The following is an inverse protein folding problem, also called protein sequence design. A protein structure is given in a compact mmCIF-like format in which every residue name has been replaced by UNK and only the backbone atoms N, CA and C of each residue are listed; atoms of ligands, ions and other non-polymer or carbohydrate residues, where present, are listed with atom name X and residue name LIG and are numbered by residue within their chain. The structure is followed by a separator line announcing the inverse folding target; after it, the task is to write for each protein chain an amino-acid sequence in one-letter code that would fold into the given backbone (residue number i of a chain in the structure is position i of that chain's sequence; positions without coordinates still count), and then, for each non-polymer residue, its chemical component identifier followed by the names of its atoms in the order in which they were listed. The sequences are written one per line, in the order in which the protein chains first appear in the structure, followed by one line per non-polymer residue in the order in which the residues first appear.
data_IF_748044365504
#
_entry.id   IF_748044365504
#
_cell.length_a   1.000
_cell.length_b   1.000
_cell.length_c   1.000
_cell.angle_alpha   90.00
_cell.angle_beta   90.00
_cell.angle_gamma   90.00
#
_symmetry.space_group_name_H-M   'P 1'
#
loop_
_entity.id
_entity.type
_entity.pdbx_description
1 polymer ?
#
# COMPACT_ATOMS: atom_id res chain seq x y z
N UNK A 1 -10.17 -20.41 -56.52
CA UNK A 1 -9.86 -18.98 -56.31
C UNK A 1 -11.16 -17.56 -56.19
N UNK A 2 -11.33 -16.75 -55.48
CA UNK A 2 -12.41 -16.93 -54.29
C UNK A 2 -13.29 -16.35 -54.82
N UNK A 3 -14.75 -16.14 -53.59
CA UNK A 3 -15.78 -15.36 -53.78
C UNK A 3 -15.69 -14.51 -52.60
N UNK A 4 -16.18 -13.19 -52.66
CA UNK A 4 -15.85 -12.05 -51.53
C UNK A 4 -17.55 -11.88 -50.36
N UNK A 5 -17.32 -11.34 -49.26
CA UNK A 5 -17.76 -10.80 -48.33
C UNK A 5 -19.36 -10.53 -48.11
N UNK A 6 -19.21 -11.47 -46.44
CA UNK A 6 -20.58 -11.37 -46.42
C UNK A 6 -20.57 -10.43 -45.20
N UNK A 7 -21.40 -9.24 -45.68
CA UNK A 7 -21.88 -8.32 -44.16
C UNK A 7 -22.17 -8.46 -43.51
N UNK A 8 -22.24 -7.86 -42.16
CA UNK A 8 -22.59 -8.56 -40.95
C UNK A 8 -22.71 -6.92 -40.18
N UNK A 9 -24.07 -6.99 -39.87
CA UNK A 9 -24.48 -5.37 -39.41
C UNK A 9 -24.92 -5.42 -37.93
N UNK A 10 -24.13 -4.26 -37.42
CA UNK A 10 -24.71 -4.72 -35.59
C UNK A 10 -26.23 -3.96 -35.52
N UNK A 11 -26.86 -4.00 -34.59
CA UNK A 11 -28.19 -3.54 -33.97
C UNK A 11 -27.85 -2.90 -32.36
N UNK A 12 -27.95 -1.92 -32.15
CA UNK A 12 -28.19 -1.57 -30.47
C UNK A 12 -29.26 -0.90 -30.27
N UNK A 13 -29.96 -1.48 -29.60
CA UNK A 13 -31.31 -0.87 -28.81
C UNK A 13 -30.98 -0.29 -27.18
N UNK A 14 -31.67 0.88 -27.65
CA UNK A 14 -31.62 1.94 -26.06
C UNK A 14 -32.60 1.91 -25.72
N UNK A 15 -33.65 1.34 -24.61
CA UNK A 15 -34.80 1.88 -23.99
C UNK A 15 -34.27 2.92 -22.67
N UNK A 16 -35.42 3.58 -23.12
CA UNK A 16 -35.25 4.85 -22.12
C UNK A 16 -36.12 5.18 -21.27
N UNK A 17 -36.80 4.86 -19.95
CA UNK A 17 -38.03 5.19 -19.22
C UNK A 17 -37.58 6.52 -18.65
N UNK A 18 -38.35 7.76 -18.78
CA UNK A 18 -38.67 8.86 -18.05
C UNK A 18 -40.10 8.57 -16.84
N UNK A 19 -40.08 9.08 -15.64
CA UNK A 19 -40.73 9.29 -14.62
C UNK A 19 -41.14 10.55 -14.17
N UNK A 20 -42.04 11.11 -14.38
CA UNK A 20 -42.52 12.17 -13.62
C UNK A 20 -42.44 12.33 -11.74
N UNK A 21 -42.29 13.30 -11.08
CA UNK A 21 -42.70 13.65 -9.68
C UNK A 21 -44.19 13.66 -9.79
N UNK A 22 -44.30 14.35 -8.39
CA UNK A 22 -45.25 15.22 -8.13
C UNK A 22 -44.88 16.06 -6.72
N UNK A 23 -44.65 17.16 -6.52
CA UNK A 23 -44.67 17.97 -5.88
C UNK A 23 -45.48 18.37 -4.27
N UNK A 24 -44.84 18.57 -2.97
CA UNK A 24 -46.28 19.38 -1.61
C UNK A 24 -45.27 20.59 -1.48
N UNK A 25 -46.07 21.71 -1.99
CA UNK A 25 -45.57 22.68 -0.73
C UNK A 25 -46.11 22.62 0.80
N UNK A 26 -46.46 23.24 1.77
CA UNK A 26 -45.03 24.50 2.26
C UNK A 26 -45.49 24.58 4.11
N UNK A 27 -44.78 25.36 4.29
CA UNK A 27 -45.09 26.36 5.45
C UNK A 27 -44.12 26.60 6.26
N UNK A 28 -43.39 27.78 6.46
CA UNK A 28 -42.58 28.81 7.70
C UNK A 28 -43.71 30.09 7.73
N UNK A 29 -43.75 30.31 8.95
CA UNK A 29 -43.06 31.68 9.42
C UNK A 29 -42.68 32.09 11.01
N UNK A 30 -41.36 32.00 11.32
CA UNK A 30 -40.64 33.50 10.97
C UNK A 30 -40.53 33.84 12.61
N UNK A 31 -40.33 35.13 13.41
CA UNK A 31 -38.76 35.24 14.16
C UNK A 31 -38.90 36.14 14.67
N UNK A 32 -37.79 36.06 15.61
CA UNK A 32 -36.86 37.25 16.06
C UNK A 32 -35.33 36.97 17.10
N UNK A 33 -34.82 38.07 16.81
CA UNK A 33 -33.62 38.90 17.75
C UNK A 33 -32.90 37.66 18.25
N UNK A 34 -31.12 38.25 18.58
CA UNK A 34 -30.56 38.25 19.69
C UNK A 34 -28.80 38.33 19.36
N UNK A 35 -28.03 39.83 18.72
CA UNK A 35 -26.91 39.70 18.29
C UNK A 35 -26.03 39.60 19.70
N UNK A 36 -24.88 38.75 19.88
CA UNK A 36 -23.49 39.21 20.40
C UNK A 36 -22.63 38.59 19.90
N UNK A 37 -21.69 39.79 19.34
CA UNK A 37 -20.11 39.28 19.00
C UNK A 37 -19.13 38.75 19.73
N UNK A 38 -18.47 38.13 19.54
CA UNK A 38 -17.59 37.21 20.49
C UNK A 38 -17.87 36.14 21.74
N UNK A 39 -18.25 34.89 20.30
CA UNK A 39 -18.21 33.45 21.41
C UNK A 39 -17.34 32.88 20.29
N UNK A 40 -15.86 32.42 20.84
CA UNK A 40 -14.86 31.67 20.20
C UNK A 40 -15.43 29.89 20.13
N UNK A 41 -16.22 29.55 19.34
CA UNK A 41 -16.70 28.28 19.29
C UNK A 41 -15.96 27.62 18.64
N UNK A 42 -14.95 26.58 19.50
CA UNK A 42 -14.33 25.61 19.02
C UNK A 42 -14.53 24.48 18.48
N UNK A 43 -14.10 24.43 16.88
CA UNK A 43 -14.37 23.51 15.82
C UNK A 43 -14.35 22.34 15.88
N UNK A 44 -14.95 21.52 16.66
CA UNK A 44 -14.73 20.24 17.34
C UNK A 44 -15.70 19.72 15.44
N UNK A 45 -14.29 19.79 14.78
CA UNK A 45 -15.01 19.05 13.50
C UNK A 45 -15.34 17.49 13.76
N UNK A 46 -16.75 17.32 13.73
CA UNK A 46 -17.22 15.80 13.53
C UNK A 46 -16.84 15.54 12.51
N UNK A 47 -15.44 15.08 12.38
CA UNK A 47 -15.16 13.89 11.58
C UNK A 47 -16.15 12.64 11.69
N UNK A 48 -17.13 12.53 10.83
CA UNK A 48 -17.76 11.60 10.83
C UNK A 48 -16.84 10.61 10.23
N UNK A 49 -16.18 9.96 10.78
CA UNK A 49 -15.35 8.48 10.51
C UNK A 49 -16.31 7.38 10.51
N UNK A 50 -16.18 7.42 8.85
CA UNK A 50 -17.05 5.93 8.74
C UNK A 50 -15.95 4.95 8.87
N UNK A 51 -16.03 4.44 9.94
CA UNK A 51 -15.66 2.80 10.24
C UNK A 51 -16.45 2.25 9.37
N UNK A 52 -15.82 1.51 8.68
CA UNK A 52 -16.29 0.34 8.08
C UNK A 52 -17.09 -1.08 8.97
N UNK A 53 -18.12 -0.77 8.38
CA UNK A 53 -18.92 -1.56 9.49
C UNK A 53 -18.98 -2.90 9.21
N UNK A 54 -17.53 -3.69 10.21
CA UNK A 54 -17.35 -4.60 10.23
C UNK A 54 -17.84 -5.43 11.90
N UNK A 55 -19.32 -5.41 11.55
CA UNK A 55 -19.87 -6.38 12.70
C UNK A 55 -20.31 -8.04 12.20
N UNK A 56 -19.18 -8.32 12.46
CA UNK A 56 -19.16 -9.91 11.91
C UNK A 56 -20.15 -10.40 13.51
N UNK A 57 -21.44 -11.02 12.93
CA UNK A 57 -22.22 -12.04 13.95
C UNK A 57 -21.68 -12.84 14.44
N UNK A 58 -20.85 -12.71 15.25
CA UNK A 58 -20.17 -14.12 15.98
C UNK A 58 -20.61 -14.44 17.01
N UNK A 59 -20.59 -15.77 16.69
CA UNK A 59 -21.09 -16.63 17.58
C UNK A 59 -20.51 -16.44 19.17
N UNK A 60 -21.87 -16.31 19.83
CA UNK A 60 -21.72 -16.35 21.35
C UNK A 60 -20.90 -17.38 22.26
N UNK A 61 -20.21 -17.42 22.28
CA UNK A 61 -18.61 -19.01 22.77
C UNK A 61 -18.11 -19.48 22.36
N UNK A 62 -17.37 -19.06 21.43
CA UNK A 62 -16.19 -19.00 20.65
C UNK A 62 -14.56 -19.15 22.19
N UNK A 63 -14.21 -19.95 22.61
CA UNK A 63 -12.83 -19.89 23.18
C UNK A 63 -12.15 -18.59 22.63
N UNK A 64 -11.09 -18.45 23.57
CA UNK A 64 -10.10 -17.63 23.17
C UNK A 64 -9.17 -18.15 22.11
N UNK A 65 -9.17 -17.46 20.96
CA UNK A 65 -8.63 -18.10 19.67
C UNK A 65 -7.38 -17.24 19.08
N UNK A 66 -6.63 -17.74 19.55
CA UNK A 66 -5.11 -17.26 19.20
C UNK A 66 -4.78 -17.85 17.71
N UNK A 67 -4.22 -17.50 16.45
CA UNK A 67 -3.90 -17.98 15.58
C UNK A 67 -2.71 -17.78 14.94
N UNK A 68 -1.62 -18.47 13.78
CA UNK A 68 -0.62 -18.25 13.72
C UNK A 68 -1.30 -17.87 12.01
N UNK A 69 -0.98 -16.46 11.85
CA UNK A 69 -1.56 -15.35 11.06
C UNK A 69 -1.03 -14.90 9.79
N UNK A 70 0.80 -14.98 10.44
CA UNK A 70 1.39 -14.71 8.88
C UNK A 70 2.96 -15.32 9.28
N UNK A 71 3.77 -15.74 8.65
CA UNK A 71 5.00 -16.35 8.94
C UNK A 71 5.78 -15.92 7.63
N UNK A 72 7.36 -15.95 7.56
CA UNK A 72 8.19 -15.77 7.26
C UNK A 72 9.29 -16.68 7.09
N UNK A 73 9.70 -17.73 7.01
CA UNK A 73 10.45 -18.55 6.68
C UNK A 73 11.88 -18.68 5.82
N UNK A 74 11.63 -17.96 4.30
CA UNK A 74 12.87 -17.80 3.77
C UNK A 74 12.98 -16.19 3.97
N UNK A 75 14.05 -15.64 4.91
CA UNK A 75 13.90 -14.25 5.09
C UNK A 75 14.89 -13.20 4.35
N UNK A 76 14.69 -12.31 4.17
CA UNK A 76 15.61 -11.47 3.64
C UNK A 76 16.96 -11.31 4.33
N UNK A 77 17.22 -11.29 5.42
CA UNK A 77 18.30 -10.75 6.06
C UNK A 77 18.93 -11.92 6.12
N UNK A 78 20.61 -12.07 6.21
CA UNK A 78 21.73 -13.17 6.25
C UNK A 78 21.61 -14.21 7.24
N UNK A 79 21.47 -15.39 7.02
CA UNK A 79 20.82 -16.18 7.49
C UNK A 79 19.06 -16.85 8.18
N UNK A 80 18.80 -15.94 7.33
CA UNK A 80 17.01 -16.04 7.56
C UNK A 80 16.94 -15.08 8.86
N UNK A 81 17.77 -14.25 9.70
CA UNK A 81 17.44 -14.09 10.97
C UNK A 81 16.31 -12.77 11.13
N UNK A 82 15.56 -12.27 9.94
CA UNK A 82 14.42 -11.59 10.07
C UNK A 82 12.96 -12.77 9.98
N UNK A 83 13.43 -14.34 10.45
CA UNK A 83 12.37 -15.02 10.04
C UNK A 83 11.34 -15.05 11.41
N UNK A 84 9.99 -14.82 11.12
CA UNK A 84 9.38 -14.23 11.89
C UNK A 84 7.74 -14.81 11.83
N UNK A 85 7.15 -15.01 12.74
CA UNK A 85 5.66 -15.46 12.95
C UNK A 85 4.90 -14.48 13.25
N UNK A 86 3.49 -14.54 12.68
CA UNK A 86 2.58 -13.42 13.20
C UNK A 86 1.06 -14.27 14.01
N UNK A 87 0.76 -13.88 15.39
CA UNK A 87 -0.17 -14.49 16.15
C UNK A 87 -0.87 -13.23 16.10
N UNK A 88 -2.36 -13.76 15.47
CA UNK A 88 -3.88 -13.04 15.69
C UNK A 88 -4.27 -13.58 16.83
N UNK A 89 -4.91 -12.40 17.94
CA UNK A 89 -6.51 -12.82 18.71
C UNK A 89 -7.42 -12.50 18.17
N UNK A 90 -8.06 -14.13 17.64
CA UNK A 90 -9.80 -13.64 16.88
C UNK A 90 -10.47 -13.97 17.82
N UNK A 91 -10.75 -14.06 18.89
CA UNK A 91 -11.46 -13.98 19.86
C UNK A 91 -11.90 -12.46 20.20
N UNK A 92 -12.83 -12.62 21.30
CA UNK A 92 -13.10 -11.33 21.87
C UNK A 92 -12.64 -10.98 22.91
N UNK A 93 -11.78 -11.79 23.74
CA UNK A 93 -11.09 -11.15 24.78
C UNK A 93 -9.85 -10.66 24.83
N UNK A 94 -8.96 -9.66 25.64
CA UNK A 94 -7.77 -9.91 25.23
C UNK A 94 -6.99 -11.10 25.88
N UNK A 95 -5.98 -11.34 25.43
CA UNK A 95 -5.50 -12.67 25.73
C UNK A 95 -4.22 -12.26 25.95
N UNK A 96 -3.13 -12.92 27.23
CA UNK A 96 -2.01 -12.92 27.42
C UNK A 96 -1.31 -13.62 27.74
N UNK A 97 0.26 -13.75 26.27
CA UNK A 97 0.86 -14.80 25.48
C UNK A 97 1.97 -15.66 26.50
N UNK A 98 1.87 -14.93 28.07
CA UNK A 98 2.48 -15.94 28.84
C UNK A 98 2.14 -17.02 29.15
N UNK A 99 3.40 -18.22 28.97
CA UNK A 99 2.83 -19.52 28.57
C UNK A 99 2.57 -20.32 27.03
N UNK A 100 1.97 -19.49 26.61
CA UNK A 100 1.62 -20.02 25.15
C UNK A 100 3.12 -20.40 24.60
N UNK A 101 3.17 -21.83 23.95
CA UNK A 101 4.35 -21.80 23.06
C UNK A 101 3.91 -22.26 21.13
N UNK A 102 5.39 -22.00 20.92
CA UNK A 102 5.32 -22.12 19.50
C UNK A 102 6.82 -23.29 18.88
N UNK A 103 6.61 -24.11 18.53
CA UNK A 103 7.34 -25.44 17.96
C UNK A 103 7.11 -25.91 16.40
N UNK A 104 8.48 -26.02 15.95
CA UNK A 104 8.48 -26.80 14.07
C UNK A 104 8.90 -28.21 14.34
N UNK A 105 8.54 -28.77 16.05
CA UNK A 105 8.91 -30.61 15.80
C UNK A 105 10.20 -30.26 17.33
N UNK A 106 11.13 -29.55 16.73
CA UNK A 106 12.38 -29.76 17.15
C UNK A 106 12.82 -28.66 17.85
N UNK A 107 12.76 -27.55 17.94
CA UNK A 107 12.73 -26.42 18.70
C UNK A 107 11.47 -26.08 18.96
N UNK A 108 11.62 -25.23 20.42
CA UNK A 108 10.19 -25.13 21.23
C UNK A 108 10.73 -24.02 22.36
N UNK A 109 9.98 -22.87 22.21
CA UNK A 109 9.84 -21.67 22.49
C UNK A 109 8.35 -21.32 23.18
N UNK A 110 8.83 -20.88 24.96
CA UNK A 110 7.34 -20.08 25.38
C UNK A 110 7.56 -18.56 25.22
N UNK A 111 6.34 -18.25 25.26
CA UNK A 111 6.03 -16.71 24.24
C UNK A 111 6.19 -15.65 25.78
N UNK A 112 6.89 -14.59 25.78
CA UNK A 112 6.45 -13.44 26.88
C UNK A 112 5.11 -13.43 27.24
N UNK A 113 5.00 -12.54 28.08
CA UNK A 113 3.89 -12.15 28.38
C UNK A 113 3.43 -10.67 28.07
N UNK A 114 2.91 -10.95 26.57
CA UNK A 114 2.56 -10.18 25.31
C UNK A 114 1.23 -9.73 26.11
N UNK A 115 0.50 -8.86 26.15
CA UNK A 115 -1.12 -8.55 25.97
C UNK A 115 -1.77 -8.05 24.32
N UNK A 116 -2.34 -9.32 24.28
CA UNK A 116 -2.78 -9.21 22.57
C UNK A 116 -4.56 -8.50 22.68
N UNK A 117 -5.09 -7.45 22.25
CA UNK A 117 -6.47 -6.99 22.53
C UNK A 117 -7.42 -8.12 20.99
N UNK A 118 -8.02 -7.91 21.14
CA UNK A 118 -9.20 -8.78 20.33
C UNK A 118 -9.15 -7.84 18.91
N UNK A 119 -8.75 -8.87 17.97
CA UNK A 119 -8.25 -8.35 16.82
C UNK A 119 -7.10 -7.96 16.30
N UNK A 120 -6.80 -7.72 17.73
CA UNK A 120 -4.78 -7.03 17.61
C UNK A 120 -3.83 -8.33 16.85
N UNK A 121 -3.00 -7.86 16.66
CA UNK A 121 -1.66 -8.96 16.39
C UNK A 121 -0.44 -8.83 16.89
N UNK A 122 0.51 -9.63 16.98
CA UNK A 122 1.58 -9.69 17.75
C UNK A 122 2.69 -10.30 16.89
N UNK A 123 3.46 -10.06 15.91
CA UNK A 123 5.11 -10.17 15.44
C UNK A 123 6.20 -10.83 16.49
N UNK A 124 6.34 -11.76 16.63
CA UNK A 124 8.07 -12.13 17.22
C UNK A 124 8.89 -12.82 15.99
N UNK A 125 9.76 -12.01 15.95
CA UNK A 125 10.95 -12.91 14.98
C UNK A 125 12.21 -13.29 15.86
N UNK A 126 12.87 -14.39 14.92
CA UNK A 126 14.13 -14.92 15.31
C UNK A 126 15.43 -13.85 15.83
N UNK A 127 15.38 -12.47 15.34
CA UNK A 127 15.92 -11.52 15.56
C UNK A 127 15.42 -10.06 15.66
N UNK A 128 15.12 -9.84 16.88
CA UNK A 128 14.37 -8.00 16.34
C UNK A 128 15.17 -7.10 15.34
N UNK A 129 16.27 -7.08 15.92
CA UNK A 129 17.41 -6.14 15.19
C UNK A 129 17.42 -6.04 13.40
N UNK A 130 17.50 -7.55 12.78
CA UNK A 130 17.08 -7.96 11.59
C UNK A 130 15.64 -7.65 11.19
N UNK A 131 14.76 -8.26 12.06
CA UNK A 131 13.37 -7.91 11.41
C UNK A 131 13.02 -6.29 11.13
N UNK A 132 13.40 -5.68 12.16
CA UNK A 132 13.23 -4.42 11.85
C UNK A 132 13.80 -3.41 10.93
N UNK A 133 14.78 -3.57 10.39
CA UNK A 133 15.45 -3.45 9.46
C UNK A 133 14.98 -3.80 7.94
N UNK A 134 14.18 -4.95 8.12
CA UNK A 134 14.03 -5.34 6.49
C UNK A 134 11.95 -4.90 6.84
N UNK A 135 11.52 -5.01 7.54
CA UNK A 135 10.19 -4.56 7.94
C UNK A 135 9.97 -2.94 8.42
N UNK A 136 10.85 -2.20 8.67
CA UNK A 136 10.78 -1.10 9.28
C UNK A 136 9.93 -0.43 10.68
N UNK A 137 9.83 -1.90 11.67
CA UNK A 137 9.33 -1.57 12.59
C UNK A 137 10.05 -2.88 13.91
N UNK A 138 9.95 -2.66 14.92
CA UNK A 138 10.17 -4.00 15.70
C UNK A 138 9.16 -4.79 15.92
N UNK A 139 9.46 -5.96 16.09
CA UNK A 139 8.53 -7.12 16.51
C UNK A 139 7.91 -6.89 17.78
N UNK A 140 6.97 -7.55 18.10
CA UNK A 140 6.46 -7.72 19.82
C UNK A 140 7.48 -8.45 20.73
N UNK A 141 7.78 -9.83 19.96
CA UNK A 141 9.10 -10.29 20.64
C UNK A 141 10.11 -10.96 19.54
N UNK A 142 11.15 -11.35 20.32
CA UNK A 142 12.15 -12.03 19.41
C UNK A 142 12.27 -13.41 20.47
N UNK A 143 13.13 -14.51 19.50
CA UNK A 143 12.82 -15.70 19.94
C UNK A 143 14.41 -16.72 19.95
N UNK A 144 14.98 -16.01 19.23
CA UNK A 144 16.05 -15.99 18.74
C UNK A 144 17.32 -15.88 19.53
N UNK A 145 18.39 -14.61 19.53
CA UNK A 145 19.05 -14.37 20.00
C UNK A 145 18.61 -12.79 20.57
N UNK A 146 18.63 -12.43 21.50
CA UNK A 146 18.57 -10.97 22.33
C UNK A 146 19.46 -9.62 21.45
N UNK A 147 18.66 -9.93 20.19
CA UNK A 147 19.28 -8.71 19.48
C UNK A 147 18.68 -6.88 19.65
N UNK A 148 17.93 -6.97 20.36
CA UNK A 148 17.47 -5.85 20.89
C UNK A 148 16.71 -6.08 22.04
N UNK A 149 17.57 -5.14 23.55
CA UNK A 149 16.88 -5.58 24.32
C UNK A 149 16.03 -4.45 24.87
N UNK A 150 15.11 -4.13 24.07
CA UNK A 150 14.21 -2.99 24.41
C UNK A 150 12.69 -4.35 23.86
N UNK A 151 13.24 -5.24 23.03
CA UNK A 151 11.90 -6.50 22.79
C UNK A 151 12.28 -7.15 23.67
N UNK A 152 10.95 -7.88 24.08
CA UNK A 152 10.52 -9.00 25.06
C UNK A 152 11.20 -10.23 24.50
N UNK A 153 12.20 -10.99 25.27
CA UNK A 153 12.62 -12.65 24.95
C UNK A 153 11.58 -14.07 24.84
N UNK A 154 11.64 -14.06 23.83
CA UNK A 154 10.56 -15.88 24.38
C UNK A 154 12.04 -16.77 24.89
N UNK A 155 11.89 -17.81 25.78
CA UNK A 155 12.31 -18.89 26.14
C UNK A 155 12.25 -19.63 25.67
N UNK A 156 13.40 -20.60 25.70
CA UNK A 156 13.57 -22.04 25.24
C UNK A 156 14.19 -22.30 24.12
N UNK A 157 14.42 -23.07 23.33
CA UNK A 157 14.91 -23.66 21.82
C UNK A 157 14.32 -22.96 20.76
N UNK A 158 14.73 -21.66 20.14
CA UNK A 158 14.45 -21.53 18.75
C UNK A 158 13.88 -22.44 17.81
N UNK A 159 12.98 -22.20 17.20
CA UNK A 159 12.56 -23.03 15.79
C UNK A 159 13.38 -22.66 15.40
N UNK A 160 13.46 -23.68 13.85
CA UNK A 160 14.18 -22.79 12.70
C UNK A 160 13.22 -23.08 11.78
N UNK A 161 12.46 -22.35 11.06
CA UNK A 161 11.45 -22.53 10.17
C UNK A 161 12.06 -22.62 8.72
N UNK A 162 12.38 -24.16 8.14
CA UNK A 162 13.87 -24.47 7.12
C UNK A 162 12.95 -23.65 6.25
N UNK A 163 13.60 -22.97 4.94
CA UNK A 163 13.12 -22.52 4.17
C UNK A 163 12.68 -23.99 2.64
N UNK A 164 13.03 -24.89 2.92
CA UNK A 164 12.61 -26.34 2.16
C UNK A 164 11.07 -26.63 2.25
N UNK A 165 10.62 -26.10 3.66
CA UNK A 165 9.24 -26.75 4.65
C UNK A 165 9.90 -27.24 5.81
N UNK A 166 8.78 -26.77 6.07
CA UNK A 166 8.37 -27.16 7.87
C UNK A 166 6.87 -27.08 8.21
N UNK A 167 6.95 -27.60 9.51
CA UNK A 167 5.51 -27.44 10.43
C UNK A 167 5.77 -26.30 11.48
N UNK A 168 4.91 -25.42 11.88
CA UNK A 168 4.69 -24.70 12.87
C UNK A 168 3.44 -24.69 13.67
N UNK A 169 3.71 -25.16 14.90
CA UNK A 169 2.44 -25.33 15.86
C UNK A 169 2.13 -24.19 16.82
N UNK A 170 1.12 -23.76 17.07
CA UNK A 170 1.37 -22.97 18.27
C UNK A 170 0.33 -24.07 18.94
N UNK A 171 0.57 -23.90 20.82
CA UNK A 171 0.45 -24.73 21.71
C UNK A 171 -0.24 -23.52 22.88
N UNK A 172 -1.51 -23.93 23.13
CA UNK A 172 -2.05 -23.73 24.56
C UNK A 172 -1.14 -23.76 26.03
N UNK A 173 -0.89 -23.19 26.72
CA UNK A 173 0.03 -23.30 27.73
C UNK A 173 -0.46 -24.78 28.49
N UNK A 174 -0.90 -25.66 28.08
CA UNK A 174 -1.31 -26.91 28.54
C UNK A 174 -0.73 -27.84 28.02
N UNK A 175 -0.35 -27.12 26.72
CA UNK A 175 0.15 -28.25 25.57
C UNK A 175 -0.34 -28.95 24.61
N UNK A 176 -2.35 -28.69 24.36
CA UNK A 176 -2.90 -28.88 23.23
C UNK A 176 -2.60 -27.75 22.30
N UNK A 177 -2.77 -28.63 20.98
CA UNK A 177 -2.30 -27.80 19.76
C UNK A 177 -3.39 -26.85 19.63
N UNK A 178 -3.51 -25.80 19.65
CA UNK A 178 -4.60 -24.45 19.35
C UNK A 178 -4.29 -23.97 18.22
N UNK A 179 -3.14 -24.29 17.23
CA UNK A 179 -3.33 -23.72 15.83
C UNK A 179 -1.82 -24.38 14.84
N UNK A 180 -2.26 -24.85 13.65
CA UNK A 180 -0.93 -25.53 13.21
C UNK A 180 -0.97 -24.84 11.32
N UNK A 181 0.17 -24.76 10.90
CA UNK A 181 0.53 -24.83 9.72
C UNK A 181 1.80 -25.79 9.15
N UNK A 182 1.48 -26.26 7.97
CA UNK A 182 2.46 -27.06 7.24
C UNK A 182 2.90 -26.23 5.85
N UNK A 183 4.62 -25.98 5.73
CA UNK A 183 4.34 -25.49 4.69
C UNK A 183 6.13 -26.15 3.27
N UNK A 184 5.69 -26.08 2.43
CA UNK A 184 6.33 -26.59 1.27
C UNK A 184 7.15 -28.30 1.42
N UNK A 185 7.74 -28.60 2.11
CA UNK A 185 7.81 -29.61 2.36
C UNK A 185 8.16 -30.67 3.60
N UNK A 186 7.62 -29.68 4.40
CA UNK A 186 7.01 -30.20 5.85
C UNK A 186 6.05 -30.98 5.93
N UNK A 187 6.15 -31.60 7.38
CA UNK A 187 5.38 -32.91 7.56
C UNK A 187 3.53 -32.49 7.61
N UNK A 188 2.75 -32.70 6.68
CA UNK A 188 1.80 -32.56 6.61
C UNK A 188 0.71 -33.91 7.80
N UNK A 189 1.52 -34.72 8.31
CA UNK A 189 1.04 -35.29 9.37
C UNK A 189 0.71 -35.00 10.81
N UNK A 190 1.49 -33.75 10.93
CA UNK A 190 1.11 -33.02 12.48
C UNK A 190 -0.30 -32.90 12.78
N UNK A 191 -0.64 -32.89 13.96
CA UNK A 191 -2.17 -32.31 14.74
C UNK A 191 -2.09 -30.75 14.46
N UNK A 192 -3.57 -31.07 14.45
CA UNK A 192 -3.68 -29.49 13.95
C UNK A 192 -3.64 -28.92 12.40
N UNK A 193 -3.08 -29.81 11.38
CA UNK A 193 -3.28 -29.60 9.90
C UNK A 193 -4.04 -30.63 9.03
N UNK A 194 -4.94 -30.28 7.90
CA UNK A 194 -5.60 -31.04 7.12
C UNK A 194 -5.16 -30.77 5.69
N UNK A 195 -4.62 -31.93 4.83
CA UNK A 195 -4.01 -31.76 3.10
C UNK A 195 -2.90 -31.81 3.25
N UNK A 196 -2.44 -30.62 2.31
CA UNK A 196 -1.01 -30.61 1.65
C UNK A 196 -0.62 -29.95 2.02
N UNK A 197 0.68 -29.79 2.62
CA UNK A 197 1.62 -28.21 2.30
C UNK A 197 0.95 -26.77 2.00
N UNK A 198 1.54 -25.79 2.53
CA UNK A 198 0.72 -24.76 1.55
C UNK A 198 2.27 -24.24 0.80
N UNK A 199 2.12 -23.92 -0.73
CA UNK A 199 3.90 -23.86 -1.25
C UNK A 199 3.92 -22.37 -1.07
N UNK A 200 5.21 -22.43 -1.65
CA UNK A 200 5.21 -20.67 -2.11
C UNK A 200 4.77 -19.97 -3.28
N UNK A 201 4.22 -19.14 -3.62
CA UNK A 201 3.59 -18.87 -4.45
C UNK A 201 4.65 -18.67 -5.67
N UNK A 202 4.85 -18.92 -6.62
CA UNK A 202 6.12 -19.03 -7.90
C UNK A 202 5.30 -19.10 -9.50
N UNK A 203 4.57 -18.16 -9.47
CA UNK A 203 4.33 -18.40 -11.02
C UNK A 203 5.05 -18.06 -11.99
N UNK A 204 6.13 -17.46 -12.11
CA UNK A 204 7.77 -17.08 -12.91
C UNK A 204 8.46 -16.66 -11.86
N UNK A 205 9.47 -15.95 -12.58
CA UNK A 205 11.15 -15.79 -11.75
C UNK A 205 10.40 -14.00 -11.39
N UNK A 206 9.55 -13.64 -11.30
CA UNK A 206 9.43 -12.12 -10.55
C UNK A 206 8.66 -12.44 -9.18
N UNK A 207 8.66 -13.74 -8.78
CA UNK A 207 7.97 -13.50 -7.34
C UNK A 207 8.77 -14.37 -6.88
N UNK A 208 9.92 -13.96 -6.03
CA UNK A 208 11.19 -14.53 -5.43
C UNK A 208 10.73 -15.29 -4.15
N UNK A 209 11.22 -16.13 -4.04
CA UNK A 209 10.51 -17.00 -3.14
C UNK A 209 11.24 -16.41 -1.39
N UNK A 210 12.54 -16.01 -1.38
CA UNK A 210 12.77 -14.97 -0.23
C UNK A 210 11.93 -13.99 -0.28
N UNK A 211 11.90 -14.01 1.52
CA UNK A 211 10.90 -12.26 1.66
C UNK A 211 9.33 -12.85 1.44
N UNK A 212 9.16 -14.43 1.27
CA UNK A 212 7.55 -14.51 0.94
C UNK A 212 6.44 -14.50 2.64
N UNK A 213 6.36 -13.19 2.64
CA UNK A 213 5.10 -13.53 4.11
C UNK A 213 3.56 -14.41 3.38
N UNK A 214 3.88 -15.63 3.72
CA UNK A 214 2.12 -16.62 3.89
C UNK A 214 2.01 -15.76 4.99
N UNK A 215 0.25 -15.72 4.54
CA UNK A 215 -0.42 -14.69 5.20
C UNK A 215 -2.16 -15.54 5.06
N UNK A 216 -2.37 -15.73 6.31
CA UNK A 216 -3.85 -16.29 6.52
C UNK A 216 -5.20 -14.96 5.40
N UNK A 217 -6.20 -15.56 4.97
CA UNK A 217 -7.33 -14.95 4.30
C UNK A 217 -7.92 -14.51 5.45
N UNK A 218 -7.64 -12.75 5.44
CA UNK A 218 -8.35 -12.05 6.61
C UNK A 218 -10.16 -12.17 6.68
N UNK A 219 -11.10 -12.78 5.69
CA UNK A 219 -12.28 -13.03 6.01
C UNK A 219 -12.52 -14.37 5.44
N UNK A 220 -11.95 -15.23 5.64
CA UNK A 220 -11.97 -16.59 5.65
C UNK A 220 -12.21 -17.44 7.12
N UNK A 221 -13.27 -18.83 6.89
CA UNK A 221 -13.35 -19.34 8.31
C UNK A 221 -11.75 -20.11 8.38
N UNK A 222 -11.17 -20.48 9.31
CA UNK A 222 -9.96 -21.42 9.48
C UNK A 222 -10.56 -22.85 9.29
N UNK A 223 -9.80 -23.27 8.35
CA UNK A 223 -10.30 -24.81 8.34
C UNK A 223 -9.13 -25.76 8.02
N UNK A 224 -7.89 -25.08 8.72
CA UNK A 224 -6.82 -25.82 9.08
C UNK A 224 -6.05 -26.27 7.41
N UNK A 225 -6.32 -25.86 6.93
CA UNK A 225 -5.97 -26.46 5.20
C UNK A 225 -5.24 -24.89 4.53
N UNK A 226 -4.31 -25.48 4.02
CA UNK A 226 -3.41 -24.66 2.77
C UNK A 226 -4.46 -23.77 1.75
N UNK A 227 -5.90 -23.90 2.00
CA UNK A 227 -6.73 -23.10 1.42
C UNK A 227 -7.14 -21.83 2.30
N UNK A 228 -6.78 -21.82 3.63
CA UNK A 228 -6.80 -21.05 4.46
C UNK A 228 -5.45 -19.23 4.08
N UNK A 229 -4.73 -19.98 3.22
CA UNK A 229 -3.41 -19.07 3.29
C UNK A 229 -3.33 -18.29 1.29
N UNK A 230 -3.20 -17.24 1.49
CA UNK A 230 -2.98 -16.61 0.07
C UNK A 230 -2.11 -16.63 -0.71
N UNK A 231 -1.74 -17.99 -0.65
CA UNK A 231 -0.56 -18.81 -1.37
C UNK A 231 -1.11 -19.97 -2.06
N UNK A 232 -2.24 -20.88 -1.02
CA UNK A 232 -2.49 -21.46 -1.37
C UNK A 232 -3.93 -22.35 -1.74
N UNK A 233 -4.83 -20.80 -1.83
CA UNK A 233 -6.44 -20.62 -2.05
C UNK A 233 -6.46 -20.79 -3.65
N UNK A 234 -7.04 -21.79 -4.19
CA UNK A 234 -6.70 -21.79 -5.50
C UNK A 234 -7.87 -20.67 -6.20
N UNK A 235 -8.95 -20.37 -5.35
CA UNK A 235 -9.55 -19.25 -6.26
C UNK A 235 -8.77 -17.64 -6.63
N UNK A 236 -8.57 -17.31 -7.54
CA UNK A 236 -7.55 -16.70 -8.50
C UNK A 236 -8.04 -15.07 -8.07
N UNK A 237 -9.33 -15.04 -7.24
CA UNK A 237 -9.72 -13.91 -6.92
C UNK A 237 -9.30 -13.42 -5.26
N UNK A 238 -9.05 -14.83 -4.29
CA UNK A 238 -8.79 -14.49 -3.30
C UNK A 238 -7.55 -14.77 -2.35
N UNK A 239 -6.89 -15.93 -3.02
CA UNK A 239 -5.56 -16.46 -3.31
C UNK A 239 -4.90 -16.43 -4.67
N UNK A 240 -3.25 -16.98 -4.87
CA UNK A 240 -2.54 -16.84 -5.64
C UNK A 240 -1.79 -15.70 -5.69
N UNK A 241 -1.20 -15.28 -4.32
CA UNK A 241 -0.78 -14.20 -4.07
C UNK A 241 0.59 -14.36 -3.54
N UNK A 242 1.52 -13.42 -3.62
CA UNK A 242 2.59 -13.25 -2.67
C UNK A 242 2.34 -12.44 -1.84
N UNK A 243 3.13 -11.97 -0.58
CA UNK A 243 2.99 -10.47 -0.52
C UNK A 243 4.82 -10.83 0.70
N UNK A 244 5.12 -9.53 0.75
CA UNK A 244 6.96 -9.49 1.05
C UNK A 244 6.66 -8.58 2.38
N UNK A 245 7.80 -8.29 2.81
CA UNK A 245 8.19 -7.26 4.60
C UNK A 245 7.59 -5.95 3.88
N UNK A 246 6.82 -5.10 4.72
CA UNK A 246 6.69 -3.76 4.19
C UNK A 246 5.68 -3.45 3.80
N UNK A 247 4.55 -4.67 3.29
CA UNK A 247 3.66 -4.83 2.81
C UNK A 247 2.44 -4.09 3.84
N UNK A 248 1.84 -3.02 3.84
CA UNK A 248 0.92 -2.93 4.56
C UNK A 248 -0.44 -3.65 4.33
N UNK A 249 -0.41 -4.90 4.25
CA UNK A 249 -1.83 -5.60 3.66
C UNK A 249 -2.64 -5.55 4.81
N UNK A 250 -2.59 -5.44 6.12
CA UNK A 250 -4.06 -5.40 6.54
C UNK A 250 -4.54 -4.26 7.06
N UNK A 251 -3.84 -2.67 7.24
CA UNK A 251 -3.83 -1.48 6.81
C UNK A 251 -4.88 -0.93 5.76
N UNK A 252 -4.54 -1.84 4.32
CA UNK A 252 -4.89 -1.61 3.23
C UNK A 252 -5.79 -2.65 2.61
N UNK A 253 -6.21 -3.45 3.81
CA UNK A 253 -7.02 -4.85 3.63
C UNK A 253 -7.98 -4.99 2.80
N UNK A 254 -8.78 -3.43 3.55
CA UNK A 254 -10.66 -3.28 2.19
C UNK A 254 -10.01 -2.37 1.75
N UNK A 255 -10.42 -2.41 0.32
CA UNK A 255 -10.50 -0.97 -0.67
C UNK A 255 -11.31 -0.34 -0.61
N UNK A 256 -10.65 1.18 -0.26
CA UNK A 256 -11.45 2.52 -0.11
C UNK A 256 -12.45 2.50 -0.86
N UNK A 257 -14.14 2.73 -0.79
CA UNK A 257 -14.41 3.10 -1.50
C UNK A 257 -15.78 3.95 -1.68
N UNK A 258 -15.32 5.12 -1.94
CA UNK A 258 -16.60 6.49 -1.65
C UNK A 258 -17.56 5.89 -2.78
N UNK A 259 -18.85 6.17 -2.53
CA UNK A 259 -20.10 6.40 -3.86
C UNK A 259 -20.30 7.77 -3.57
N UNK A 260 -21.16 8.70 -4.56
CA UNK A 260 -21.38 9.67 -4.05
C UNK A 260 -23.16 9.61 -4.97
N UNK A 261 -23.75 9.98 -4.79
CA UNK A 261 -24.86 10.61 -5.47
C UNK A 261 -24.46 11.85 -6.74
N UNK A 262 -23.89 12.84 -6.07
CA UNK A 262 -23.33 13.81 -6.78
C UNK A 262 -22.02 14.23 -6.03
N UNK A 263 -21.27 14.25 -7.21
CA UNK A 263 -20.04 14.33 -6.51
C UNK A 263 -18.99 15.70 -6.30
N UNK A 264 -18.46 16.29 -4.81
CA UNK A 264 -18.54 17.57 -5.07
C UNK A 264 -17.93 18.28 -5.75
N UNK A 265 -17.08 17.59 -6.96
CA UNK A 265 -16.39 18.21 -7.92
C UNK A 265 -15.58 17.39 -8.50
N UNK A 266 -15.25 16.93 -9.66
CA UNK A 266 -14.21 16.47 -10.23
C UNK A 266 -14.25 16.74 -12.19
N UNK A 267 -13.08 16.56 -12.64
CA UNK A 267 -12.79 17.08 -14.14
C UNK A 267 -11.98 15.89 -14.49
N UNK A 268 -12.45 15.46 -15.41
CA UNK A 268 -12.29 14.45 -16.75
C UNK A 268 -11.16 14.92 -17.31
N UNK A 269 -9.86 14.79 -17.36
CA UNK A 269 -8.88 14.92 -18.75
C UNK A 269 -8.53 14.09 -19.71
N UNK A 270 -8.20 14.28 -20.66
CA UNK A 270 -7.78 13.45 -21.69
C UNK A 270 -6.29 13.91 -22.18
N UNK A 271 -5.66 13.01 -22.39
CA UNK A 271 -3.70 13.51 -23.02
C UNK A 271 -4.18 12.69 -24.44
N UNK A 272 -3.60 12.91 -24.87
CA UNK A 272 -2.70 14.17 -24.75
C UNK A 272 -3.31 15.96 -24.78
N UNK A 273 -4.85 15.78 -24.91
CA UNK A 273 -5.50 16.89 -25.21
C UNK A 273 -5.44 18.03 -24.62
N UNK A 274 -6.13 17.56 -23.20
CA UNK A 274 -5.85 18.75 -22.12
C UNK A 274 -5.20 18.86 -20.93
N UNK A 275 -4.75 17.04 -20.40
CA UNK A 275 -4.25 17.32 -19.00
C UNK A 275 -2.97 17.87 -18.88
N UNK A 276 -2.09 18.34 -19.65
CA UNK A 276 -0.93 19.16 -19.48
C UNK A 276 -1.55 20.21 -18.27
N UNK A 277 -2.04 21.31 -19.26
CA UNK A 277 -2.84 23.13 -18.49
C UNK A 277 -3.42 22.61 -17.17
N UNK A 278 -4.19 21.95 -17.29
CA UNK A 278 -4.99 21.33 -16.03
C UNK A 278 -4.43 20.66 -14.45
N UNK A 279 -3.52 20.10 -15.20
CA UNK A 279 -3.11 19.33 -14.22
C UNK A 279 -1.74 20.62 -13.33
N UNK A 280 -1.21 21.09 -14.74
CA UNK A 280 0.17 22.36 -13.88
C UNK A 280 -0.70 23.50 -13.05
N UNK A 281 -2.09 24.00 -13.54
CA UNK A 281 -2.47 24.98 -12.86
C UNK A 281 -3.26 24.59 -11.40
N UNK A 282 -3.72 23.12 -11.40
CA UNK A 282 -3.95 22.52 -10.03
C UNK A 282 -2.90 22.46 -9.43
N UNK A 283 -1.38 22.00 -9.91
CA UNK A 283 0.03 22.49 -9.12
C UNK A 283 0.35 23.80 -8.52
N UNK A 284 0.02 24.66 -9.65
CA UNK A 284 0.06 26.08 -8.96
C UNK A 284 -0.96 26.68 -8.23
N UNK A 285 -2.29 25.92 -8.16
CA UNK A 285 -3.34 26.14 -6.75
C UNK A 285 -2.98 25.61 -5.34
N UNK A 286 -1.83 25.24 -5.40
CA UNK A 286 -1.47 24.68 -4.28
C UNK A 286 -0.80 25.52 -3.23
N UNK A 287 -1.46 25.74 -2.04
CA UNK A 287 -0.94 26.48 -1.04
C UNK A 287 -0.40 25.96 0.29
N UNK A 288 -0.36 24.56 0.74
CA UNK A 288 0.29 24.43 1.58
C UNK A 288 0.92 23.14 1.28
N UNK A 289 0.72 21.97 0.40
CA UNK A 289 0.93 20.97 0.13
C UNK A 289 1.00 20.56 -1.01
N UNK A 290 2.21 19.64 -1.68
CA UNK A 290 1.86 18.66 -2.68
C UNK A 290 2.95 17.26 -2.14
N UNK A 291 1.33 15.96 -2.43
CA UNK A 291 2.47 14.98 -2.08
C UNK A 291 2.03 14.35 -3.73
N UNK A 292 3.13 14.02 -4.35
CA UNK A 292 2.87 13.52 -5.85
C UNK A 292 3.65 12.12 -5.86
N UNK A 293 2.90 11.24 -6.52
CA UNK A 293 3.81 9.33 -6.68
C UNK A 293 3.62 8.65 -7.95
N UNK A 294 4.55 9.40 -8.81
CA UNK A 294 5.27 8.99 -10.25
C UNK A 294 6.44 7.83 -10.47
N UNK A 295 6.08 6.72 -11.02
CA UNK A 295 6.55 5.96 -12.09
C UNK A 295 7.47 6.71 -12.72
N UNK A 296 7.11 7.84 -13.87
CA UNK A 296 7.85 8.44 -14.10
C UNK A 296 7.53 10.24 -14.40
N UNK A 297 8.32 11.00 -13.62
CA UNK A 297 8.30 12.13 -13.84
C UNK A 297 9.49 12.89 -14.17
N UNK A 298 9.20 13.57 -15.70
CA UNK A 298 9.96 14.25 -16.54
C UNK A 298 9.73 15.59 -17.53
N UNK A 299 8.22 15.78 -17.17
CA UNK A 299 7.80 17.16 -17.55
C UNK A 299 8.43 18.20 -17.01
N UNK A 300 8.91 19.30 -18.19
CA UNK A 300 10.25 20.64 -17.36
C UNK A 300 8.54 21.76 -16.40
N UNK A 301 7.51 21.55 -17.55
CA UNK A 301 6.90 23.07 -17.33
C UNK A 301 6.14 22.16 -15.57
N UNK A 302 5.98 20.94 -15.81
CA UNK A 302 5.12 20.62 -14.82
C UNK A 302 6.55 20.65 -13.41
N UNK A 303 7.76 20.32 -13.94
CA UNK A 303 9.22 20.68 -12.54
C UNK A 303 8.79 22.13 -12.12
N UNK A 304 8.93 23.58 -12.92
CA UNK A 304 9.09 24.38 -12.65
C UNK A 304 8.00 24.56 -12.01
N UNK A 305 6.67 24.46 -12.37
CA UNK A 305 5.57 24.69 -11.43
C UNK A 305 5.59 24.41 -10.29
N UNK A 306 6.58 22.94 -9.56
CA UNK A 306 6.59 22.49 -8.37
C UNK A 306 7.66 23.69 -7.80
N UNK A 307 8.88 24.09 -8.83
CA UNK A 307 10.05 24.75 -7.73
C UNK A 307 9.35 26.05 -7.32
N UNK A 308 8.63 26.57 -8.16
CA UNK A 308 7.89 27.73 -7.88
C UNK A 308 6.96 27.70 -6.99
N UNK A 309 6.20 26.71 -6.65
CA UNK A 309 5.20 26.17 -5.48
C UNK A 309 6.78 26.29 -3.97
N UNK A 310 7.40 25.33 -3.99
CA UNK A 310 8.40 25.15 -3.22
C UNK A 310 9.00 26.54 -2.88
N UNK A 311 9.29 27.75 -3.35
CA UNK A 311 9.89 28.80 -3.59
C UNK A 311 9.02 30.00 -2.68
N UNK A 312 7.54 29.98 -2.95
CA UNK A 312 6.38 30.10 -2.67
C UNK A 312 6.30 29.69 -1.23
N UNK A 313 6.85 28.65 -0.18
CA UNK A 313 6.82 27.88 1.09
C UNK A 313 5.66 26.96 1.02
N UNK A 314 5.22 26.25 -0.29
CA UNK A 314 4.65 25.26 -0.14
C UNK A 314 5.28 24.28 0.07
N UNK A 315 4.68 22.84 0.90
CA UNK A 315 5.87 21.45 1.15
C UNK A 315 5.75 20.61 -0.56
N UNK A 316 6.57 20.52 -0.67
CA UNK A 316 6.60 19.25 -2.13
C UNK A 316 7.46 18.21 -1.55
N UNK A 317 6.51 17.09 -1.79
CA UNK A 317 6.97 15.91 -1.24
C UNK A 317 6.86 14.89 -2.89
N UNK A 318 7.97 14.26 -3.20
CA UNK A 318 7.71 13.24 -4.72
C UNK A 318 8.36 11.89 -4.06
N UNK A 319 7.43 10.92 -4.19
CA UNK A 319 7.97 9.51 -4.51
C UNK A 319 8.03 9.35 -5.98
N UNK A 320 9.18 8.65 -6.21
CA UNK A 320 9.77 8.21 -7.57
C UNK A 320 9.81 6.83 -7.84
N UNK A 321 9.95 6.02 -8.66
CA UNK A 321 10.32 4.89 -9.27
C UNK A 321 11.58 4.90 -9.19
N UNK A 322 12.57 3.71 -9.15
CA UNK A 322 14.05 4.18 -8.92
C UNK A 322 14.30 3.67 -10.24
N UNK A 323 13.47 2.24 -11.40
CA UNK A 323 13.92 1.69 -12.15
C UNK A 323 12.58 1.73 -13.09
N UNK A 324 12.60 2.25 -13.29
CA UNK A 324 10.87 2.53 -14.47
C UNK A 324 11.53 1.40 -15.87
N UNK A 325 10.58 1.20 -16.62
CA UNK A 325 10.77 0.06 -17.66
C UNK A 325 11.96 0.94 -18.75
N UNK A 326 13.11 0.95 -18.72
CA UNK A 326 14.13 1.37 -19.85
C UNK A 326 15.22 2.30 -18.59
N UNK A 327 14.80 2.19 -17.63
CA UNK A 327 15.48 2.91 -16.62
C UNK A 327 15.37 4.20 -16.19
N UNK A 328 15.72 4.93 -15.07
CA UNK A 328 15.69 6.00 -14.86
C UNK A 328 16.33 6.90 -15.89
N UNK A 329 15.87 8.59 -16.49
CA UNK A 329 15.54 8.94 -17.72
C UNK A 329 16.55 10.22 -17.01
N UNK A 330 17.70 10.45 -17.61
CA UNK A 330 18.50 11.92 -17.24
C UNK A 330 17.26 13.28 -17.04
N UNK A 331 16.17 13.53 -17.93
CA UNK A 331 14.80 14.58 -17.70
C UNK A 331 14.78 13.72 -16.32
N UNK A 332 14.25 12.85 -15.72
CA UNK A 332 13.66 12.17 -14.31
C UNK A 332 14.66 13.00 -13.24
N UNK A 333 16.04 12.60 -13.48
CA UNK A 333 17.40 12.90 -12.84
C UNK A 333 17.34 14.36 -12.37
N UNK A 334 17.54 15.24 -14.09
CA UNK A 334 17.35 16.46 -13.71
C UNK A 334 15.48 17.44 -12.64
N UNK A 335 14.74 16.76 -13.32
CA UNK A 335 13.26 16.92 -12.50
C UNK A 335 13.74 16.86 -10.74
N UNK A 336 14.41 15.84 -10.54
CA UNK A 336 14.54 15.48 -9.02
C UNK A 336 15.50 16.42 -8.69
N UNK A 337 16.47 17.01 -9.29
CA UNK A 337 17.57 17.82 -8.99
C UNK A 337 16.84 18.88 -8.91
N UNK A 338 16.76 19.83 -9.50
CA UNK A 338 15.57 20.95 -9.58
C UNK A 338 14.44 20.84 -8.29
N UNK A 339 14.07 19.78 -8.02
CA UNK A 339 12.79 20.21 -6.93
C UNK A 339 13.61 20.14 -5.73
N UNK A 340 14.52 19.22 -5.42
CA UNK A 340 15.33 19.33 -4.41
C UNK A 340 16.81 20.37 -3.98
N UNK A 341 16.93 20.80 -5.20
CA UNK A 341 18.11 22.12 -4.99
C UNK A 341 17.06 23.53 -4.29
N UNK A 342 15.53 23.56 -4.79
CA UNK A 342 14.61 24.34 -4.46
C UNK A 342 14.21 24.32 -2.76
N UNK A 343 14.67 23.16 -2.24
CA UNK A 343 13.77 22.57 -0.95
C UNK A 343 12.85 21.63 -0.77
N UNK A 344 12.20 21.24 -1.95
CA UNK A 344 11.49 19.95 -1.98
C UNK A 344 12.04 18.52 -1.61
N UNK A 345 11.32 18.15 -1.10
CA UNK A 345 11.60 16.37 -0.46
C UNK A 345 11.61 15.19 -2.13
N UNK A 346 12.62 14.66 -2.38
CA UNK A 346 12.43 13.97 -3.46
C UNK A 346 12.96 12.00 -3.34
N UNK A 347 12.14 11.68 -3.19
CA UNK A 347 12.82 10.21 -2.99
C UNK A 347 11.80 9.02 -3.70
N UNK A 348 13.20 7.87 -4.30
CA UNK A 348 12.85 7.19 -5.08
C UNK A 348 12.42 5.49 -4.18
N UNK A 349 11.61 4.66 -4.99
CA UNK A 349 11.94 3.34 -4.45
C UNK A 349 12.82 2.52 -5.24
N UNK A 350 13.44 1.80 -4.61
CA UNK A 350 14.79 1.52 -5.08
C UNK A 350 14.95 -0.30 -4.74
N UNK A 351 15.25 -1.10 -4.91
CA UNK A 351 16.04 -2.23 -4.98
C UNK A 351 17.60 -2.39 -5.21
N UNK A 352 18.51 -1.81 -5.63
CA UNK A 352 19.40 -1.72 -6.21
C UNK A 352 21.02 -0.94 -4.72
N UNK A 353 20.37 -0.86 -3.74
CA UNK A 353 21.43 -0.23 -2.37
C UNK A 353 21.01 -1.27 -1.75
N UNK A 354 22.32 -1.06 -0.50
CA UNK A 354 22.44 -1.46 0.20
C UNK A 354 20.99 -2.31 1.13
N UNK A 355 20.89 -3.13 1.71
CA UNK A 355 19.18 -3.95 2.22
C UNK A 355 17.81 -3.93 1.85
N UNK A 356 18.07 -3.16 0.38
CA UNK A 356 17.03 -2.54 0.05
C UNK A 356 16.37 -3.99 -1.00
N UNK A 357 14.76 -4.24 -0.78
CA UNK A 357 14.39 -5.28 -1.18
C UNK A 357 13.02 -5.09 -2.07
N UNK A 358 12.76 -5.57 -3.17
CA UNK A 358 11.57 -5.00 -3.96
C UNK A 358 10.28 -5.64 -3.04
N UNK A 359 9.57 -4.23 -2.26
CA UNK A 359 8.13 -4.50 -1.92
C UNK A 359 7.36 -4.58 -2.86
N UNK A 360 7.58 -3.81 -4.10
CA UNK A 360 6.62 -4.29 -5.57
C UNK A 360 7.58 -4.57 -6.42
N UNK A 361 6.97 -4.86 -7.38
CA UNK A 361 8.22 -5.22 -8.58
C UNK A 361 7.83 -3.90 -9.12
N UNK A 362 7.18 -2.95 -9.13
CA UNK A 362 7.25 -1.69 -9.47
C UNK A 362 6.43 -0.55 -8.17
N UNK A 363 6.58 0.81 -8.14
CA UNK A 363 6.11 1.68 -7.95
C UNK A 363 5.23 2.16 -9.10
N UNK A 364 4.00 2.04 -9.52
CA UNK A 364 3.10 2.43 -10.44
C UNK A 364 2.17 3.33 -10.64
N UNK A 365 2.22 4.06 -9.74
CA UNK A 365 1.32 4.84 -9.53
C UNK A 365 1.61 6.13 -10.08
N UNK A 366 0.30 6.82 -10.45
CA UNK A 366 0.39 8.47 -10.86
C UNK A 366 -0.70 9.28 -10.11
N UNK A 367 -0.53 9.58 -9.35
CA UNK A 367 -1.51 10.63 -8.39
C UNK A 367 -0.29 11.67 -7.43
N UNK A 368 -1.52 12.37 -7.36
CA UNK A 368 -0.85 13.84 -6.43
C UNK A 368 -2.08 14.15 -5.52
N UNK A 369 -1.82 14.41 -4.28
CA UNK A 369 -2.57 15.25 -3.74
C UNK A 369 -2.43 16.73 -3.02
N UNK A 370 -3.42 17.88 -3.57
CA UNK A 370 -2.70 18.81 -3.15
C UNK A 370 -3.72 19.12 -2.18
N UNK A 371 -2.67 19.87 -1.05
CA UNK A 371 -3.48 20.36 0.28
C UNK A 371 -4.29 19.96 1.35
N UNK A 372 -4.32 18.30 0.74
CA UNK A 372 -5.10 17.32 1.52
C UNK A 372 -6.36 17.07 1.05
N UNK A 373 -7.21 17.96 0.28
CA UNK A 373 -8.42 18.27 -0.13
C UNK A 373 -8.56 18.11 -2.18
N UNK A 374 -7.52 18.01 -3.16
CA UNK A 374 -7.81 17.43 -4.24
C UNK A 374 -6.76 16.59 -4.32
N UNK A 375 -7.17 14.97 -5.00
CA UNK A 375 -6.74 14.17 -5.64
C UNK A 375 -6.58 14.37 -7.24
N UNK A 376 -5.63 14.04 -7.50
CA UNK A 376 -5.56 13.85 -8.83
C UNK A 376 -4.88 12.05 -8.99
N UNK A 377 -5.37 11.33 -10.28
CA UNK A 377 -5.18 10.12 -10.43
C UNK A 377 -4.97 10.45 -12.19
N UNK A 378 -3.93 9.49 -12.22
CA UNK A 378 -4.02 9.47 -14.05
C UNK A 378 -3.46 8.08 -14.46
N UNK A 379 -3.86 7.62 -15.83
CA UNK A 379 -3.24 6.77 -16.31
C UNK A 379 -1.60 6.93 -17.09
N UNK A 380 -1.77 7.80 -17.28
CA UNK A 380 -0.37 8.67 -18.13
C UNK A 380 0.55 8.85 -16.93
N UNK A 381 1.73 9.21 -17.30
CA UNK A 381 2.96 9.51 -16.81
C UNK A 381 3.08 11.00 -17.09
N UNK A 382 4.37 11.90 -16.47
CA UNK A 382 4.32 13.35 -16.55
C UNK A 382 5.16 13.32 -17.40
N UNK A 383 5.43 12.87 -18.52
CA UNK A 383 6.01 13.52 -19.34
C UNK A 383 5.62 14.19 -20.79
N UNK A 384 6.87 15.06 -21.24
CA UNK A 384 6.00 15.53 -22.79
C UNK A 384 5.11 14.78 -23.79
N UNK A 385 5.57 13.52 -23.60
CA UNK A 385 5.29 12.74 -24.66
C UNK A 385 3.61 12.28 -24.48
N UNK A 386 3.00 12.39 -23.10
CA UNK A 386 1.75 12.04 -22.75
C UNK A 386 1.26 13.45 -22.68
N UNK A 387 2.18 14.55 -22.30
CA UNK A 387 1.31 15.74 -21.72
C UNK A 387 1.82 16.73 -22.50
N UNK A 388 1.92 17.28 -24.11
CA UNK A 388 2.50 18.05 -24.93
C UNK A 388 2.24 19.40 -24.49
N UNK A 389 2.87 19.99 -24.99
CA UNK A 389 2.12 21.64 -24.32
C UNK A 389 1.63 22.43 -25.16
N UNK A 390 1.47 22.10 -26.66
CA UNK A 390 1.08 22.26 -28.11
C UNK A 390 -0.17 21.59 -27.97
N UNK A 391 -0.90 20.46 -27.47
CA UNK A 391 -2.03 19.72 -27.81
C UNK A 391 -3.45 20.60 -28.09
N UNK A 392 -3.66 21.63 -27.25
CA UNK A 392 -4.71 22.22 -28.38
C UNK A 392 -4.77 22.79 -29.49
N UNK A 393 -3.66 22.80 -30.27
CA UNK A 393 -3.18 22.95 -31.55
C UNK A 393 -4.33 22.09 -32.63
N UNK A 394 -4.35 20.74 -32.13
CA UNK A 394 -4.96 19.42 -32.75
C UNK A 394 -4.10 18.60 -33.64
N UNK A 395 -2.81 19.10 -33.99
CA UNK A 395 -1.89 18.19 -34.47
C UNK A 395 -0.67 17.58 -33.47
N UNK A 396 -0.83 18.31 -32.36
CA UNK A 396 -0.05 17.34 -31.78
C UNK A 396 0.28 15.94 -31.62
N UNK A 397 1.27 15.05 -31.18
CA UNK A 397 1.70 13.51 -31.00
C UNK A 397 1.85 13.33 -29.46
N UNK A 398 1.19 12.80 -29.06
CA UNK A 398 0.96 11.93 -27.75
C UNK A 398 0.38 10.54 -27.36
N UNK A 399 0.68 10.36 -26.47
CA UNK A 399 -0.07 9.11 -25.74
C UNK A 399 -1.32 9.13 -25.18
N UNK A 400 -1.77 8.51 -25.48
CA UNK A 400 -3.74 8.58 -25.07
C UNK A 400 -4.09 7.79 -23.69
N UNK A 401 -4.28 8.72 -23.10
CA UNK A 401 -5.19 8.26 -21.54
C UNK A 401 -5.99 9.12 -21.06
N UNK A 402 -5.54 9.16 -19.69
CA UNK A 402 -7.00 10.01 -18.90
C UNK A 402 -6.40 10.27 -17.39
N UNK A 403 -6.53 11.37 -17.23
CA UNK A 403 -6.54 11.46 -15.85
C UNK A 403 -8.01 12.26 -15.03
N UNK A 404 -8.28 12.19 -13.75
CA UNK A 404 -9.29 12.62 -13.11
C UNK A 404 -8.55 13.33 -11.68
N UNK A 405 -8.84 14.96 -11.80
CA UNK A 405 -8.97 15.72 -10.88
C UNK A 405 -10.51 15.48 -9.56
N UNK A 406 -10.07 15.35 -8.77
CA UNK A 406 -11.49 15.41 -7.40
C UNK A 406 -10.79 15.81 -6.37
N UNK A 407 -12.02 17.06 -6.14
CA UNK A 407 -12.22 17.24 -5.14
C UNK A 407 -12.78 17.34 -3.90
N UNK A 408 -12.31 16.54 -3.08
CA UNK A 408 -12.92 15.35 -2.27
C UNK A 408 -11.83 15.11 -1.49
N UNK A 409 -12.04 15.72 0.04
CA UNK A 409 -11.14 15.68 1.03
C UNK A 409 -10.98 13.81 1.85
N UNK A 410 -12.05 13.10 1.63
CA UNK A 410 -11.76 11.72 2.09
C UNK A 410 -11.35 11.31 1.18
N UNK A 411 -10.98 11.32 -0.10
CA UNK A 411 -10.11 10.39 -1.08
C UNK A 411 -9.36 10.80 -0.83
N UNK A 412 -8.71 12.41 -0.59
CA UNK A 412 -7.27 13.20 -0.46
C UNK A 412 -6.80 12.54 0.56
N UNK A 413 -7.27 12.54 1.90
CA UNK A 413 -7.00 11.95 3.09
C UNK A 413 -6.63 10.32 3.10
N UNK A 414 -7.49 9.32 1.99
CA UNK A 414 -6.77 7.79 2.05
C UNK A 414 -5.97 7.82 1.07
N UNK A 415 -5.80 8.86 0.16
CA UNK A 415 -4.65 8.65 -1.02
C UNK A 415 -3.00 9.25 -0.25
N UNK A 416 -3.11 10.17 0.49
CA UNK A 416 -2.34 10.38 2.07
C UNK A 416 -1.82 9.27 2.45
N UNK A 417 -2.40 8.33 3.19
CA UNK A 417 -2.28 7.13 4.06
C UNK A 417 -1.61 6.68 2.97
N UNK A 418 -1.99 5.83 1.84
CA UNK A 418 -1.12 5.30 0.82
C UNK A 418 0.23 6.43 0.26
N UNK A 419 0.50 7.31 0.19
CA UNK A 419 1.56 8.15 0.50
C UNK A 419 2.76 8.25 1.56
N UNK A 420 2.15 8.07 2.64
CA UNK A 420 3.20 8.29 3.53
C UNK A 420 3.49 6.66 4.31
N UNK A 421 2.82 5.54 3.74
CA UNK A 421 3.20 4.47 3.63
C UNK A 421 4.45 3.91 2.46
N UNK A 422 3.95 3.94 1.34
CA UNK A 422 4.52 3.87 0.28
C UNK A 422 6.37 4.75 0.40
N UNK A 423 5.76 6.12 0.92
CA UNK A 423 7.64 6.98 1.56
C UNK A 423 7.70 6.78 2.57
N UNK A 424 7.77 6.20 3.41
CA UNK A 424 8.26 5.91 4.44
C UNK A 424 9.64 5.63 4.71
N UNK A 425 10.60 6.32 4.71
CA UNK A 425 12.43 6.18 4.93
C UNK A 425 12.66 5.50 6.65
N UNK A 426 11.29 4.38 7.29
CA UNK A 426 11.75 3.13 7.34
C UNK A 426 11.96 2.14 7.02
N UNK A 427 11.80 2.27 5.86
CA UNK A 427 11.27 0.82 4.66
C UNK A 427 13.54 1.40 3.97
N UNK A 428 14.13 0.27 3.75
CA UNK A 428 15.32 0.23 3.15
C UNK A 428 15.13 0.80 1.20
N UNK A 429 14.01 0.59 0.75
CA UNK A 429 13.71 0.51 -0.61
C UNK A 429 13.09 2.09 -1.15
N UNK A 430 13.07 2.83 0.15
CA UNK A 430 12.95 3.95 -0.14
C UNK A 430 13.93 5.13 0.36
N UNK A 431 14.80 5.62 -0.99
CA UNK A 431 15.98 6.22 -1.09
C UNK A 431 15.89 7.93 -1.25
N UNK A 432 16.40 8.86 -0.06
CA UNK A 432 16.07 10.35 -0.75
C UNK A 432 17.62 10.71 -1.82
N UNK A 433 17.11 11.35 -2.70
CA UNK A 433 17.59 11.73 -3.48
C UNK A 433 18.95 12.42 -3.01
N UNK A 434 20.33 12.32 -3.35
CA UNK A 434 21.15 12.38 -3.21
C UNK A 434 22.43 13.03 -4.19
N UNK A 435 22.50 14.87 -4.06
CA UNK A 435 23.18 15.09 -5.37
C UNK A 435 24.27 14.38 -6.29
N UNK A 436 25.24 13.90 -5.57
CA UNK A 436 26.59 13.14 -5.63
C UNK A 436 26.05 11.30 -6.15
N UNK A 437 24.87 10.80 -5.87
CA UNK A 437 24.71 9.41 -6.79
C UNK A 437 24.98 9.25 -7.78
N UNK A 438 25.28 8.34 -8.40
CA UNK A 438 25.17 7.91 -9.60
C UNK A 438 24.18 7.79 -10.53
N UNK A 439 23.10 7.46 -9.76
CA UNK A 439 21.84 6.99 -10.26
C UNK A 439 20.76 7.97 -10.22
N UNK A 440 20.34 8.38 -8.67
CA UNK A 440 19.45 8.43 -7.74
C UNK A 440 19.80 10.41 -7.24
N UNK A 441 21.18 10.78 -7.73
CA UNK A 441 21.59 12.08 -8.09
C UNK A 441 21.23 13.09 -9.15
N UNK A 442 22.18 13.99 -9.31
CA UNK A 442 21.92 14.82 -10.45
C UNK A 442 22.45 14.37 -11.64
N UNK A 443 21.97 14.71 -12.45
CA UNK A 443 21.92 14.08 -14.33
C UNK A 443 23.48 14.50 -14.67
N UNK A 444 23.74 13.54 -16.02
CA UNK A 444 25.59 14.26 -16.24
C UNK A 444 25.42 15.87 -16.23
N UNK A 445 26.49 16.11 -15.98
CA UNK A 445 27.16 17.23 -16.08
C UNK A 445 26.84 18.22 -17.27
N UNK A 446 26.17 19.74 -17.27
CA UNK A 446 25.75 20.10 -18.51
C UNK A 446 24.41 19.52 -18.99
N UNK A 447 23.72 19.03 -18.46
CA UNK A 447 22.39 18.47 -19.27
C UNK A 447 21.47 18.96 -19.25
N UNK A 448 20.74 19.23 -19.80
CA UNK A 448 19.63 20.21 -20.17
C UNK A 448 17.85 19.66 -20.52
N UNK A 449 17.07 19.36 -19.73
CA UNK A 449 16.10 19.29 -21.05
C UNK A 449 16.02 19.40 -22.21
N UNK A 450 14.75 18.73 -23.31
CA UNK A 450 14.47 19.38 -24.53
C UNK A 450 13.54 20.73 -24.42
N UNK A 451 14.51 21.72 -24.82
CA UNK A 451 13.85 23.50 -24.90
C UNK A 451 12.25 22.62 -24.73
N UNK A 452 11.49 23.41 -23.74
CA UNK A 452 10.22 23.66 -23.78
C UNK A 452 10.12 24.95 -24.21
N UNK A 453 8.80 25.12 -25.09
CA UNK A 453 8.12 26.47 -25.99
C UNK A 453 6.87 26.44 -24.69
N UNK A 454 6.91 26.99 -23.96
CA UNK A 454 4.99 27.19 -22.94
C UNK A 454 4.62 28.43 -24.49
#
# INVERSE_FOLDING_TARGET
MPPPLARVLLLLLFTLFASVTPTSHALSPSPDRGDSPFAIRNPQSEIDLFLPLQARSGHLGAPDSLLISAFVPDGLASNDADEAFLLQNTGRNTLFLGGWQVTDGEGRITLPDLRVAPGARAWCAKEAAAFAQQWGFAPDCEYGADSDPAVPDASGRAPRLANTGDELQLLEPGGDVADAVVYAGGDSTVLGWTGPAVGYYQRNSRFARAGQVFYRLLDANDTNTAADWAQGNPDPARGRRAAYPGWDLYALSSPAQIVWETPPGAQLLAAPDNAYLAIRDMFASAQHSILLESYEFEHPGLVATLVERVQAGVEVRLLLEGAPSGGLSDDARWAAQQISEAGGLVHFMVNDVADAHDRYPYQHAKFAIIDGTTLLVSTENFKTTSMPPDASDGDTLGRRGYALILHDPNLAAHASVIFELDNDLAHADIFPWQPEHPKYGAPPAGYTPPTFVD
#
